data_IF_364027310886
#
_entry.id   IF_364027310886
#
_cell.length_a   1.000
_cell.length_b   1.000
_cell.length_c   1.000
_cell.angle_alpha   90.00
_cell.angle_beta   90.00
_cell.angle_gamma   90.00
#
_symmetry.space_group_name_H-M   'P 1'
#
loop_
_entity.id
_entity.type
_entity.pdbx_description
1 polymer ?
#
# COMPACT_ATOMS: atom_id res chain seq x y z
N UNK A 1 26.19 -4.50 -0.83
CA UNK A 1 25.57 -3.25 -2.27
C UNK A 1 23.87 -4.32 -2.66
N UNK A 2 22.48 -3.83 -2.22
CA UNK A 2 21.54 -4.54 -2.87
C UNK A 2 21.80 -4.93 -4.15
N UNK A 3 21.04 -6.22 -4.61
CA UNK A 3 21.23 -6.58 -6.01
C UNK A 3 20.59 -5.79 -7.29
N UNK A 4 19.48 -5.04 -6.27
CA UNK A 4 18.76 -3.71 -7.27
C UNK A 4 19.67 -2.82 -7.76
N UNK A 5 20.78 -2.30 -6.60
CA UNK A 5 21.29 -0.75 -7.04
C UNK A 5 22.43 -1.03 -8.30
N UNK A 6 22.77 -2.49 -8.13
CA UNK A 6 23.86 -2.91 -9.46
C UNK A 6 23.29 -2.91 -10.53
N UNK A 7 22.16 -3.10 -10.60
CA UNK A 7 21.09 -3.23 -11.89
C UNK A 7 20.51 -2.24 -12.48
N UNK A 8 19.96 -1.35 -11.13
CA UNK A 8 19.77 0.17 -11.98
C UNK A 8 20.97 0.72 -12.53
N UNK A 9 22.11 0.91 -11.40
CA UNK A 9 23.49 1.22 -12.06
C UNK A 9 23.68 1.18 -13.97
N UNK A 10 23.68 -0.15 -14.26
CA UNK A 10 23.76 -0.85 -15.47
C UNK A 10 22.41 -0.42 -16.68
N UNK A 11 21.12 0.13 -16.01
CA UNK A 11 20.27 0.26 -16.62
C UNK A 11 20.75 1.99 -16.55
N UNK A 12 20.82 2.43 -16.32
CA UNK A 12 21.31 4.03 -16.09
C UNK A 12 22.44 3.95 -16.95
N UNK A 13 23.23 3.06 -17.65
CA UNK A 13 24.68 3.20 -18.25
C UNK A 13 23.89 2.56 -19.51
N UNK A 14 22.63 2.71 -19.93
CA UNK A 14 22.22 2.36 -20.88
C UNK A 14 22.08 0.78 -21.54
N UNK A 15 21.96 -0.20 -20.32
CA UNK A 15 21.21 -1.24 -20.18
C UNK A 15 20.07 -1.55 -20.17
N UNK A 16 19.15 -0.99 -20.75
CA UNK A 16 17.75 -0.65 -21.11
C UNK A 16 16.88 -1.63 -20.96
N UNK A 17 17.26 -2.84 -21.61
CA UNK A 17 16.89 -4.68 -21.80
C UNK A 17 16.35 -4.73 -20.23
N UNK A 18 17.54 -4.07 -19.36
CA UNK A 18 17.59 -4.96 -18.16
C UNK A 18 16.52 -4.74 -17.15
N UNK A 19 15.72 -3.55 -17.25
CA UNK A 19 14.78 -3.20 -17.02
C UNK A 19 13.48 -4.37 -16.69
N UNK A 20 13.61 -5.00 -17.63
CA UNK A 20 12.48 -6.14 -17.02
C UNK A 20 12.85 -7.52 -16.35
N UNK A 21 14.20 -7.41 -15.35
CA UNK A 21 14.68 -7.93 -15.16
C UNK A 21 13.92 -7.13 -13.24
N UNK A 22 14.07 -5.97 -12.95
CA UNK A 22 13.60 -5.06 -12.42
C UNK A 22 12.14 -5.63 -12.33
N UNK A 23 11.11 -5.73 -13.16
CA UNK A 23 10.26 -5.59 -13.26
C UNK A 23 9.61 -6.99 -12.85
N UNK A 24 10.32 -8.28 -13.38
CA UNK A 24 10.02 -9.73 -12.86
C UNK A 24 10.49 -9.66 -11.57
N UNK A 25 11.47 -8.88 -10.61
CA UNK A 25 11.83 -9.09 -9.13
C UNK A 25 10.73 -8.18 -8.32
N UNK A 26 10.08 -7.33 -8.99
CA UNK A 26 9.31 -6.59 -8.38
C UNK A 26 7.59 -7.01 -8.69
N UNK A 27 7.29 -7.44 -9.59
CA UNK A 27 5.99 -7.89 -9.89
C UNK A 27 4.84 -8.08 -8.94
N UNK A 28 5.42 -9.31 -8.00
CA UNK A 28 4.51 -9.60 -7.10
C UNK A 28 4.38 -8.61 -5.92
N UNK A 29 5.44 -8.13 -5.31
CA UNK A 29 5.06 -6.81 -4.89
C UNK A 29 3.97 -5.60 -5.06
N UNK A 30 4.46 -5.43 -6.54
CA UNK A 30 2.79 -4.63 -7.36
C UNK A 30 1.82 -4.99 -6.90
N UNK A 31 1.85 -6.10 -7.46
CA UNK A 31 0.08 -6.64 -7.52
C UNK A 31 -0.07 -6.88 -5.85
N UNK A 32 0.88 -6.99 -5.19
CA UNK A 32 0.61 -7.12 -3.66
C UNK A 32 -0.24 -5.61 -3.27
N UNK A 33 0.12 -4.36 -3.39
CA UNK A 33 -0.09 -3.47 -3.23
C UNK A 33 -1.43 -2.56 -3.78
N UNK A 34 -1.36 -3.69 -5.55
CA UNK A 34 -2.81 -2.97 -6.29
C UNK A 34 -4.12 -3.80 -5.63
N UNK A 35 -3.69 -5.04 -5.44
CA UNK A 35 -4.69 -5.78 -5.03
C UNK A 35 -6.03 -5.31 -3.74
N UNK A 36 -5.25 -4.55 -2.78
CA UNK A 36 -5.91 -3.90 -1.77
C UNK A 36 -7.16 -2.73 -2.46
N UNK A 37 -6.42 -2.46 -3.95
CA UNK A 37 -7.50 -1.69 -4.59
C UNK A 37 -8.15 -1.63 -5.68
N UNK A 38 -7.93 -2.57 -6.16
CA UNK A 38 -8.85 -2.96 -7.57
C UNK A 38 -8.73 -4.85 -7.30
N UNK A 39 -10.23 -4.83 -7.27
CA UNK A 39 -10.30 -6.66 -7.25
C UNK A 39 -10.29 -7.41 -8.22
N UNK A 40 -10.81 -6.63 -9.25
CA UNK A 40 -10.52 -7.36 -10.71
C UNK A 40 -9.53 -7.73 -11.17
N UNK A 41 -9.06 -8.89 -11.62
CA UNK A 41 -7.85 -9.56 -12.41
C UNK A 41 -7.43 -8.34 -13.23
N UNK A 42 -8.38 -8.29 -14.29
CA UNK A 42 -7.65 -7.83 -15.65
C UNK A 42 -7.47 -5.99 -15.38
N UNK A 43 -8.26 -5.66 -14.45
CA UNK A 43 -7.53 -3.66 -14.24
C UNK A 43 -7.06 -3.85 -13.68
N UNK A 44 -5.97 -4.88 -12.22
CA UNK A 44 -4.92 -5.09 -11.73
C UNK A 44 -3.98 -5.02 -12.43
N UNK A 45 -4.24 -6.10 -13.92
CA UNK A 45 -3.11 -5.70 -14.86
C UNK A 45 -2.85 -4.59 -15.32
N UNK A 46 -3.69 -3.92 -15.88
CA UNK A 46 -3.62 -2.37 -16.57
C UNK A 46 -2.73 -1.55 -15.56
N UNK A 47 -2.97 -1.60 -13.89
CA UNK A 47 -2.56 -1.10 -13.07
C UNK A 47 -1.20 -1.26 -13.05
N UNK A 48 -0.85 -2.53 -13.05
CA UNK A 48 0.01 -2.70 -12.61
C UNK A 48 1.33 -2.44 -13.80
N UNK A 49 0.87 -2.69 -15.31
CA UNK A 49 1.63 -2.11 -16.70
C UNK A 49 2.17 -0.85 -16.09
N UNK A 50 0.81 0.18 -15.57
CA UNK A 50 0.72 1.42 -16.16
C UNK A 50 1.90 1.70 -14.74
N UNK A 51 2.09 0.81 -13.74
CA UNK A 51 2.49 1.15 -12.49
C UNK A 51 4.22 1.05 -13.34
N UNK A 52 4.53 0.14 -13.77
CA UNK A 52 6.00 -0.23 -14.43
C UNK A 52 6.56 0.99 -15.73
N UNK A 53 5.48 1.18 -16.13
CA UNK A 53 5.52 2.17 -17.18
C UNK A 53 5.79 3.75 -16.40
N UNK A 54 5.20 4.24 -15.44
CA UNK A 54 5.47 5.49 -14.48
C UNK A 54 6.59 5.07 -14.01
N UNK A 55 7.21 3.63 -13.30
CA UNK A 55 8.48 3.78 -12.81
C UNK A 55 9.72 3.79 -13.90
N UNK A 56 9.93 3.16 -15.10
CA UNK A 56 10.53 3.82 -15.88
C UNK A 56 10.60 5.00 -16.19
N UNK A 57 9.47 5.75 -16.48
CA UNK A 57 9.95 7.22 -17.30
C UNK A 57 10.23 7.85 -15.57
N UNK A 58 10.49 7.45 -14.71
CA UNK A 58 10.39 8.29 -13.56
C UNK A 58 12.16 7.78 -12.64
N UNK A 59 12.78 7.02 -13.27
CA UNK A 59 13.93 5.78 -12.73
C UNK A 59 15.17 6.67 -12.73
N UNK A 60 15.00 7.88 -13.46
CA UNK A 60 15.99 9.19 -13.34
C UNK A 60 15.98 9.69 -12.20
N UNK A 61 14.90 9.67 -11.66
CA UNK A 61 14.51 10.55 -10.56
C UNK A 61 14.53 9.41 -8.77
N UNK A 62 14.87 8.34 -8.63
CA UNK A 62 15.24 7.51 -8.35
C UNK A 62 16.70 7.55 -7.27
N UNK A 63 16.41 8.43 -6.21
CA UNK A 63 17.54 8.60 -5.64
C UNK A 63 18.95 7.58 -4.89
N UNK A 64 18.36 6.49 -4.97
CA UNK A 64 18.80 5.26 -4.08
C UNK A 64 18.51 5.69 -2.09
N UNK A 65 17.62 6.34 -2.31
CA UNK A 65 17.59 6.67 -0.56
C UNK A 65 16.80 5.54 0.10
N UNK A 66 16.16 5.51 -0.46
CA UNK A 66 14.97 3.99 -0.19
C UNK A 66 15.74 2.62 -1.05
N UNK A 67 15.38 1.45 -0.11
CA UNK A 67 15.14 0.43 -1.12
C UNK A 67 13.99 0.76 -2.10
N UNK A 68 14.53 0.17 -3.45
CA UNK A 68 13.82 0.34 -5.05
C UNK A 68 12.09 -0.74 -4.40
N UNK A 69 12.23 -1.31 -3.98
CA UNK A 69 11.12 -2.07 -3.40
C UNK A 69 9.98 -0.81 -3.11
N UNK A 70 10.29 -0.04 -1.85
CA UNK A 70 9.26 1.08 -1.37
C UNK A 70 9.20 2.25 -2.05
N UNK A 71 10.19 2.34 -3.05
CA UNK A 71 9.73 3.43 -4.21
C UNK A 71 8.95 3.11 -5.40
N UNK A 72 8.80 1.92 -6.08
CA UNK A 72 8.14 1.48 -6.46
C UNK A 72 6.41 1.02 -5.84
N UNK A 73 6.66 0.75 -4.91
CA UNK A 73 5.51 0.35 -4.05
C UNK A 73 4.54 1.67 -4.30
N UNK A 74 5.45 2.43 -3.59
CA UNK A 74 4.91 4.27 -3.37
C UNK A 74 4.14 4.37 -5.25
N UNK A 75 4.89 4.32 -6.63
CA UNK A 75 4.07 4.41 -7.57
C UNK A 75 3.06 3.51 -7.43
N UNK A 76 3.35 2.30 -7.54
CA UNK A 76 1.82 1.31 -8.03
C UNK A 76 0.71 1.89 -6.98
N UNK A 77 0.66 2.70 -5.60
CA UNK A 77 -0.18 2.96 -4.67
C UNK A 77 -0.75 4.08 -5.54
N UNK A 78 0.07 5.04 -5.87
CA UNK A 78 -0.18 6.18 -6.27
C UNK A 78 -0.98 6.20 -7.81
N UNK A 79 -0.44 5.31 -8.53
CA UNK A 79 -1.32 4.89 -9.72
C UNK A 79 -2.92 4.43 -9.24
N UNK A 80 -3.36 3.10 -8.54
CA UNK A 80 -4.35 3.13 -7.98
C UNK A 80 -5.19 4.27 -7.43
N UNK A 81 -4.93 4.72 -6.66
CA UNK A 81 -5.31 5.83 -6.18
C UNK A 81 -5.94 6.78 -7.28
N UNK A 82 -4.99 7.16 -7.94
CA UNK A 82 -5.70 8.02 -9.47
C UNK A 82 -6.18 7.05 -10.26
N UNK A 83 -6.41 5.73 -10.61
CA UNK A 83 -7.58 4.97 -11.03
C UNK A 83 -8.92 5.08 -10.13
N UNK A 84 -9.51 4.99 -8.61
CA UNK A 84 -10.06 5.15 -8.16
C UNK A 84 -10.81 6.46 -8.10
N UNK A 85 -9.91 7.53 -8.14
CA UNK A 85 -10.53 8.88 -8.08
C UNK A 85 -10.82 9.79 -9.55
N UNK A 86 -10.42 8.66 -10.82
CA UNK A 86 -11.21 8.49 -12.13
C UNK A 86 -12.23 8.07 -12.22
N UNK A 87 -12.95 6.99 -11.52
CA UNK A 87 -13.95 6.15 -11.49
C UNK A 87 -14.98 6.73 -10.65
N UNK A 88 -14.16 7.28 -9.70
CA UNK A 88 -15.45 8.18 -8.71
C UNK A 88 -15.72 9.10 -9.28
N UNK A 89 -15.31 9.61 -10.17
CA UNK A 89 -15.35 11.06 -11.30
C UNK A 89 -16.70 10.30 -12.09
N UNK A 90 -16.72 9.25 -12.63
CA UNK A 90 -17.00 8.31 -13.46
C UNK A 90 -18.55 7.91 -13.09
N UNK A 91 -18.28 7.46 -11.99
CA UNK A 91 -19.93 6.38 -11.44
C UNK A 91 -20.79 7.30 -10.23
N UNK A 92 -20.26 8.63 -9.91
CA UNK A 92 -20.87 9.10 -8.76
C UNK A 92 -21.25 8.20 -7.69
N UNK A 93 -20.71 6.47 -7.60
CA UNK A 93 -20.61 5.89 -6.51
C UNK A 93 -19.69 4.70 -6.25
N UNK A 94 -18.56 5.20 -5.68
CA UNK A 94 -17.50 4.03 -4.83
C UNK A 94 -17.94 4.09 -3.14
N UNK A 95 -18.39 3.29 -2.50
CA UNK A 95 -18.41 3.07 -1.59
C UNK A 95 -17.08 2.50 -0.97
N UNK A 96 -16.39 3.64 0.05
CA UNK A 96 -15.06 3.08 0.64
C UNK A 96 -15.25 2.09 1.85
N UNK A 97 -16.82 1.54 2.21
CA UNK A 97 -16.63 0.30 2.28
C UNK A 97 -16.08 -1.25 2.08
N UNK A 98 -16.07 -0.89 0.56
CA UNK A 98 -15.38 -1.90 0.26
C UNK A 98 -13.88 -2.61 0.70
N UNK A 99 -13.36 -1.22 0.60
CA UNK A 99 -11.61 -0.97 0.74
C UNK A 99 -10.91 -1.55 2.05
N UNK A 100 -11.86 -1.40 2.79
CA UNK A 100 -11.56 -1.43 4.59
C UNK A 100 -11.79 -3.67 4.72
N UNK A 101 -12.30 -4.11 3.97
CA UNK A 101 -12.42 -5.85 4.32
C UNK A 101 -10.78 -6.19 4.12
N UNK A 102 -10.78 -5.88 2.48
CA UNK A 102 -9.29 -6.32 1.86
C UNK A 102 -8.04 -5.41 2.55
N UNK A 103 -8.25 -4.43 3.53
CA UNK A 103 -6.61 -4.16 4.45
C UNK A 103 -6.58 -4.94 5.40
N UNK A 104 -7.47 -6.10 5.37
CA UNK A 104 -6.80 -7.14 6.73
C UNK A 104 -5.84 -8.11 5.81
N UNK A 105 -6.41 -8.89 4.58
CA UNK A 105 -5.78 -10.08 4.08
C UNK A 105 -4.41 -9.92 3.43
N UNK A 106 -3.86 -8.50 3.40
CA UNK A 106 -2.75 -8.77 3.38
C UNK A 106 -1.57 -8.76 4.68
N UNK A 107 -2.19 -8.42 5.86
CA UNK A 107 -1.65 -9.03 7.26
C UNK A 107 -0.99 -10.62 7.09
N UNK A 108 -2.07 -11.06 6.38
CA UNK A 108 -1.75 -12.74 5.90
C UNK A 108 -0.87 -13.78 5.15
N UNK A 109 -0.72 -12.60 4.28
CA UNK A 109 0.31 -12.89 3.35
C UNK A 109 2.05 -12.03 2.87
N UNK A 110 1.92 -11.70 4.38
CA UNK A 110 3.67 -10.79 4.43
C UNK A 110 4.46 -12.01 4.44
N UNK A 111 5.77 -12.11 3.82
CA UNK A 111 6.72 -12.66 3.35
C UNK A 111 6.89 -14.00 4.52
N UNK A 112 6.79 -15.47 4.08
CA UNK A 112 6.76 -16.86 4.42
C UNK A 112 8.07 -17.05 5.52
N UNK A 113 9.11 -15.79 5.93
CA UNK A 113 10.13 -15.96 6.44
C UNK A 113 10.45 -15.30 7.35
N UNK A 114 8.84 -15.07 8.37
CA UNK A 114 9.25 -14.20 9.66
C UNK A 114 8.52 -14.77 10.80
N UNK A 115 9.41 -15.30 11.55
CA UNK A 115 9.27 -16.17 13.02
C UNK A 115 8.08 -15.56 13.55
N UNK A 116 7.22 -16.98 14.24
CA UNK A 116 6.20 -17.21 14.94
C UNK A 116 6.13 -16.12 15.68
N UNK A 117 6.75 -15.71 16.50
CA UNK A 117 6.54 -13.95 16.84
C UNK A 117 5.44 -12.98 16.24
N UNK A 118 6.33 -13.11 14.75
CA UNK A 118 5.32 -12.45 13.93
C UNK A 118 4.77 -12.36 13.36
N UNK A 119 4.14 -14.22 13.08
CA UNK A 119 2.76 -14.27 12.78
C UNK A 119 1.87 -13.94 13.92
N UNK A 120 2.61 -14.15 15.41
CA UNK A 120 1.27 -13.39 16.14
C UNK A 120 0.60 -12.36 15.98
N UNK A 121 1.87 -11.51 15.85
CA UNK A 121 1.91 -10.13 16.08
C UNK A 121 0.99 -9.21 14.85
N UNK A 122 1.13 -10.35 13.71
CA UNK A 122 0.02 -9.62 12.75
C UNK A 122 -1.54 -10.31 12.99
N UNK A 123 -1.90 -11.23 13.82
CA UNK A 123 -2.78 -11.90 13.96
C UNK A 123 -3.70 -11.28 15.03
N UNK A 124 -2.89 -10.53 15.87
CA UNK A 124 -2.97 -9.44 17.00
C UNK A 124 -3.72 -8.17 16.40
N UNK A 125 -2.55 -7.79 15.39
CA UNK A 125 -3.14 -6.52 14.93
C UNK A 125 -4.10 -6.74 14.03
N UNK A 126 -4.24 -7.54 13.20
CA UNK A 126 -5.31 -8.28 12.64
C UNK A 126 -6.77 -7.90 12.95
N UNK A 127 -6.92 -8.61 14.31
CA UNK A 127 -7.80 -8.46 15.38
C UNK A 127 -8.52 -7.19 15.74
N UNK A 128 -7.09 -6.75 16.42
CA UNK A 128 -7.86 -4.85 16.67
C UNK A 128 -8.22 -3.78 15.47
N UNK A 129 -7.21 -4.65 14.30
CA UNK A 129 -7.92 -3.71 12.93
C UNK A 129 -9.11 -3.50 12.89
N UNK A 130 -10.17 -4.70 13.16
CA UNK A 130 -11.63 -5.53 13.09
C UNK A 130 -12.19 -4.37 13.85
N UNK A 131 -11.79 -3.89 15.00
CA UNK A 131 -12.57 -2.98 16.16
C UNK A 131 -12.66 -1.61 15.42
N UNK A 132 -12.06 -1.69 14.19
CA UNK A 132 -12.28 -0.17 13.84
C UNK A 132 -13.34 -0.23 12.76
N UNK A 133 -13.90 1.27 12.00
CA UNK A 133 -14.74 1.40 11.57
C UNK A 133 -14.09 0.72 9.85
N UNK A 134 -14.73 0.72 8.81
CA UNK A 134 -13.54 0.30 7.36
C UNK A 134 -13.44 1.46 7.09
N UNK A 135 -13.92 3.26 7.32
CA UNK A 135 -13.37 3.94 6.96
C UNK A 135 -11.67 4.42 8.05
N UNK A 136 -12.08 4.22 8.86
CA UNK A 136 -10.68 4.35 9.93
C UNK A 136 -9.59 3.62 9.69
N UNK A 137 -10.12 2.05 9.27
CA UNK A 137 -9.21 0.90 8.38
C UNK A 137 -8.57 1.57 7.53
N UNK A 138 -9.32 2.19 6.33
CA UNK A 138 -8.62 2.32 5.30
C UNK A 138 -7.57 3.84 5.32
N UNK A 139 -8.19 4.64 6.30
CA UNK A 139 -7.08 6.01 6.76
C UNK A 139 -5.73 5.47 7.55
N UNK A 140 -5.65 4.10 8.81
CA UNK A 140 -4.88 3.96 9.31
C UNK A 140 -3.79 3.27 8.11
N UNK A 141 -4.36 2.15 7.53
CA UNK A 141 -3.76 1.08 6.19
C UNK A 141 -3.01 2.41 5.43
N UNK A 142 -3.75 3.34 5.10
CA UNK A 142 -3.01 4.13 4.24
C UNK A 142 -1.80 4.89 4.72
N UNK A 143 -1.74 5.40 5.58
CA UNK A 143 -1.05 6.08 6.47
C UNK A 143 0.31 5.14 7.53
N UNK A 144 -0.45 4.34 7.93
CA UNK A 144 0.88 3.58 8.76
C UNK A 144 1.76 2.74 7.83
N UNK A 145 0.93 2.06 7.50
CA UNK A 145 1.17 0.75 6.60
C UNK A 145 1.81 0.98 5.44
N UNK A 146 0.95 1.75 4.48
CA UNK A 146 1.70 2.53 3.15
C UNK A 146 2.13 3.66 3.26
N UNK A 147 2.35 4.89 4.39
CA UNK A 147 3.03 6.02 4.48
C UNK A 147 2.49 7.33 3.60
N UNK A 148 1.57 7.31 3.22
CA UNK A 148 0.59 8.31 2.72
C UNK A 148 0.81 9.20 3.41
N UNK A 149 0.75 10.30 2.71
CA UNK A 149 0.65 11.79 3.25
C UNK A 149 -1.05 12.21 3.19
N UNK A 150 -1.34 13.28 5.26
CA UNK A 150 -2.63 13.41 4.90
C UNK A 150 -3.32 14.15 3.47
N UNK A 151 -2.43 14.58 2.69
CA UNK A 151 -2.69 15.06 1.39
C UNK A 151 -3.42 14.00 0.11
N UNK A 152 -2.38 13.14 0.58
CA UNK A 152 -2.51 11.91 -0.78
C UNK A 152 -4.12 11.06 0.01
N UNK A 153 -4.15 10.91 0.96
CA UNK A 153 -5.51 10.41 1.60
C UNK A 153 -6.35 11.17 1.34
N UNK A 154 -6.79 12.47 1.89
CA UNK A 154 -7.86 13.65 1.43
C UNK A 154 -8.17 13.28 0.20
N UNK A 155 -6.95 13.26 -0.68
CA UNK A 155 -7.52 13.68 -2.30
C UNK A 155 -8.04 12.14 -2.92
N UNK A 156 -7.40 10.92 -2.22
CA UNK A 156 -8.38 9.22 -2.21
C UNK A 156 -9.78 9.21 -1.92
N UNK A 157 -9.66 10.02 -1.11
CA UNK A 157 -11.24 9.99 0.12
C UNK A 157 -12.36 11.10 -0.18
N UNK A 158 -11.89 11.55 -1.23
CA UNK A 158 -12.25 13.27 -1.29
C UNK A 158 -12.91 13.90 -0.07
N UNK A 159 -11.94 13.65 0.75
CA UNK A 159 -12.17 14.68 2.22
C UNK A 159 -11.28 15.96 1.99
N UNK A 160 -11.36 16.67 3.37
CA UNK A 160 -10.80 17.76 3.61
C UNK A 160 -9.30 16.94 4.63
N UNK A 161 -8.19 17.57 4.06
CA UNK A 161 -6.67 17.21 5.13
C UNK A 161 -7.18 17.29 6.53
N UNK A 162 -7.61 18.60 7.22
CA UNK A 162 -8.59 18.78 8.63
C UNK A 162 -9.31 17.11 9.12
N UNK A 163 -10.11 16.78 8.18
CA UNK A 163 -11.36 15.73 8.26
C UNK A 163 -10.67 14.44 8.46
N UNK A 164 -9.44 14.37 7.64
CA UNK A 164 -8.40 13.02 7.48
C UNK A 164 -7.67 13.26 8.82
N UNK A 165 -7.02 13.90 8.76
CA UNK A 165 -6.69 14.51 10.60
C UNK A 165 -7.24 13.88 11.48
N UNK A 166 -8.13 14.49 11.86
CA UNK A 166 -9.24 14.17 12.85
C UNK A 166 -9.53 12.71 13.46
N UNK A 167 -9.60 12.04 11.97
CA UNK A 167 -9.88 10.68 11.71
C UNK A 167 -8.89 10.11 12.01
N UNK A 168 -7.95 9.76 11.57
CA UNK A 168 -6.65 9.21 11.72
C UNK A 168 -6.04 9.35 13.38
N UNK A 169 -6.10 10.62 13.91
CA UNK A 169 -6.19 10.71 15.04
C UNK A 169 -6.82 9.37 16.36
N UNK A 170 -8.09 9.27 15.78
CA UNK A 170 -9.47 9.07 16.30
C UNK A 170 -9.00 7.32 16.33
N UNK A 171 -8.87 6.83 15.35
CA UNK A 171 -8.59 5.67 14.52
C UNK A 171 -7.13 5.22 15.49
N UNK A 172 -6.64 6.06 15.12
CA UNK A 172 -5.15 4.94 16.40
C UNK A 172 -5.18 5.22 17.30
N UNK A 173 -6.41 5.86 18.50
CA UNK A 173 -6.58 6.01 19.38
C UNK A 173 -7.12 4.31 19.58
N UNK A 174 -8.29 4.46 19.10
CA UNK A 174 -9.32 3.02 19.06
C UNK A 174 -8.27 1.48 19.08
N UNK A 175 -7.51 1.92 17.86
CA UNK A 175 -6.55 0.66 17.52
C UNK A 175 -5.48 0.84 18.77
N UNK A 176 -4.82 1.79 20.13
CA UNK A 176 -4.14 1.60 20.69
C UNK A 176 -5.21 0.83 21.29
N UNK A 177 -6.11 1.17 21.76
CA UNK A 177 -7.39 0.73 22.93
C UNK A 177 -7.25 -0.89 22.51
N UNK A 178 -7.94 -1.23 21.38
CA UNK A 178 -8.39 -2.57 21.08
C UNK A 178 -7.02 -3.38 21.02
N UNK A 179 -5.60 -3.08 21.01
CA UNK A 179 -4.33 -3.49 20.99
C UNK A 179 -3.73 -3.83 22.75
N UNK A 180 -4.31 -3.20 23.73
CA UNK A 180 -4.19 -3.10 24.83
C UNK A 180 -5.33 -4.01 25.10
N UNK A 181 -6.42 -4.03 24.79
CA UNK A 181 -7.26 -5.21 25.44
C UNK A 181 -6.95 -6.34 25.41
N UNK A 182 -6.46 -6.72 23.62
CA UNK A 182 -5.84 -7.81 23.37
C UNK A 182 -5.19 -8.37 24.19
N UNK A 183 -3.75 -7.73 24.17
CA UNK A 183 -3.10 -7.46 25.29
C UNK A 183 -2.84 -8.18 26.54
N UNK A 184 -3.38 -7.83 27.48
CA UNK A 184 -4.66 -8.59 28.51
C UNK A 184 -4.81 -9.84 28.71
N UNK A 185 -5.60 -10.24 27.29
CA UNK A 185 -6.50 -11.37 27.52
C UNK A 185 -5.49 -12.80 26.81
N UNK A 186 -4.28 -12.19 26.31
CA UNK A 186 -2.82 -13.48 26.40
C UNK A 186 -2.44 -13.53 27.57
N UNK A 187 -2.34 -13.35 28.59
CA UNK A 187 -1.68 -13.21 30.03
C UNK A 187 -2.17 -14.09 30.90
#
# INVERSE_FOLDING_TARGET
MSDDAELLQRIRAGATDEFAELVRRHQSRVFAVLHRYERDPQRREDLAQETFLKAWRALAQFDGRAPFEHWISRIARRTALDHLRKEKRRNNEIGFAELGEDALDWLRTGDEKSELDARSAAEILGRAMRELSPADRVVITMQELEGCSIREIAAALGASGVAVRVRAMRARAKLKQALEILAEHEK
#
